data_IF_770269947708
#
_entry.id   IF_770269947708
#
_cell.length_a   1.000
_cell.length_b   1.000
_cell.length_c   1.000
_cell.angle_alpha   90.00
_cell.angle_beta   90.00
_cell.angle_gamma   90.00
#
_symmetry.space_group_name_H-M   'P 1'
#
loop_
_entity.id
_entity.type
_entity.pdbx_description
1 polymer ?
#
# COMPACT_ATOMS: atom_id res chain seq x y z
N UNK A 1 27.43 -10.26 0.19
CA UNK A 1 27.37 -9.53 0.95
C UNK A 1 26.04 -8.65 0.84
N UNK A 2 25.09 -8.35 0.10
CA UNK A 2 23.82 -8.63 -0.03
C UNK A 2 22.84 -9.29 0.52
N UNK A 3 23.29 -10.77 -0.17
CA UNK A 3 22.29 -11.76 0.50
C UNK A 3 22.23 -12.09 1.91
N UNK A 4 23.68 -11.58 2.81
CA UNK A 4 23.66 -11.49 4.72
C UNK A 4 22.85 -10.16 5.22
N UNK A 5 22.72 -9.11 4.29
CA UNK A 5 22.35 -7.85 4.51
C UNK A 5 20.68 -8.28 4.52
N UNK A 6 20.43 -9.19 3.72
CA UNK A 6 18.91 -9.31 2.89
C UNK A 6 18.29 -10.36 4.48
N UNK A 7 19.46 -11.04 4.73
CA UNK A 7 19.43 -12.23 5.58
C UNK A 7 19.13 -11.96 7.15
N UNK A 8 19.61 -10.69 7.23
CA UNK A 8 19.63 -10.21 8.83
C UNK A 8 18.42 -9.46 9.09
N UNK A 9 17.92 -8.50 7.53
CA UNK A 9 16.73 -7.65 7.32
C UNK A 9 15.82 -8.98 7.33
N UNK A 10 15.52 -9.58 7.12
CA UNK A 10 14.41 -11.05 7.28
C UNK A 10 14.27 -11.36 8.59
N UNK A 11 15.11 -11.81 9.38
CA UNK A 11 15.80 -12.35 10.37
C UNK A 11 14.76 -11.15 11.85
N UNK A 12 15.24 -10.18 11.62
CA UNK A 12 15.09 -9.05 12.16
C UNK A 12 13.26 -8.48 12.28
N UNK A 13 12.95 -8.72 10.96
CA UNK A 13 11.66 -8.49 10.18
C UNK A 13 10.46 -9.37 11.19
N UNK A 14 10.93 -10.69 11.15
CA UNK A 14 10.37 -12.33 11.71
C UNK A 14 10.28 -11.46 13.26
N UNK A 15 11.66 -11.40 13.93
CA UNK A 15 11.33 -11.33 15.73
C UNK A 15 10.21 -10.42 15.66
N UNK A 16 10.77 -8.79 15.15
CA UNK A 16 9.50 -7.90 15.12
C UNK A 16 7.85 -8.69 15.04
N UNK A 17 7.95 -8.98 13.46
CA UNK A 17 6.26 -9.90 13.78
C UNK A 17 5.79 -11.02 14.89
N UNK A 18 6.93 -11.02 15.86
CA UNK A 18 6.50 -12.51 16.59
C UNK A 18 6.48 -11.53 17.85
N UNK A 19 7.39 -10.61 18.42
CA UNK A 19 6.84 -9.22 19.13
C UNK A 19 5.59 -8.50 19.03
N UNK A 20 5.31 -7.94 17.92
CA UNK A 20 4.06 -7.96 17.55
C UNK A 20 2.49 -8.54 17.65
N UNK A 21 2.58 -9.71 17.44
CA UNK A 21 1.83 -10.78 17.47
C UNK A 21 1.64 -10.80 19.01
N UNK A 22 2.76 -11.49 19.45
CA UNK A 22 2.68 -11.34 21.60
C UNK A 22 1.75 -10.47 21.98
N UNK A 23 2.57 -9.34 21.69
CA UNK A 23 2.18 -8.08 22.28
C UNK A 23 0.45 -7.52 22.10
N UNK A 24 0.28 -7.77 20.90
CA UNK A 24 -1.50 -7.06 19.98
C UNK A 24 -2.11 -8.08 20.20
N UNK A 25 -2.04 -9.55 20.55
CA UNK A 25 -2.71 -11.17 20.75
C UNK A 25 -4.09 -10.70 21.19
N UNK A 26 -4.31 -9.84 21.90
CA UNK A 26 -5.87 -9.56 22.18
C UNK A 26 -6.39 -8.33 21.75
N UNK A 27 -5.69 -7.74 20.53
CA UNK A 27 -6.10 -6.93 19.72
C UNK A 27 -6.41 -7.90 17.84
N UNK A 28 -6.08 -9.09 17.76
CA UNK A 28 -5.78 -9.78 16.62
C UNK A 28 -7.25 -9.36 15.79
N UNK A 29 -8.67 -9.43 15.98
CA UNK A 29 -9.70 -9.01 15.37
C UNK A 29 -9.49 -7.73 14.86
N UNK A 30 -9.41 -6.66 15.91
CA UNK A 30 -9.06 -5.34 15.47
C UNK A 30 -8.65 -5.30 14.02
N UNK A 31 -6.94 -5.97 14.35
CA UNK A 31 -6.01 -5.92 13.25
C UNK A 31 -6.51 -6.36 11.99
N UNK A 32 -6.96 -7.46 12.23
CA UNK A 32 -7.94 -8.55 10.94
C UNK A 32 -8.87 -7.30 10.29
N UNK A 33 -9.63 -6.56 11.19
CA UNK A 33 -10.93 -5.71 10.12
C UNK A 33 -9.83 -4.45 9.86
N UNK A 34 -9.12 -4.15 9.92
CA UNK A 34 -7.94 -2.89 9.68
C UNK A 34 -7.48 -3.50 8.01
N UNK A 35 -6.83 -4.85 8.27
CA UNK A 35 -6.37 -4.93 6.87
C UNK A 35 -7.02 -5.45 6.05
N UNK A 36 -9.03 -5.92 6.37
CA UNK A 36 -9.91 -5.98 5.31
C UNK A 36 -10.25 -4.19 5.16
N UNK A 37 -10.04 -3.08 5.76
CA UNK A 37 -10.49 -1.92 5.33
C UNK A 37 -9.54 -1.91 4.41
N UNK A 38 -7.96 -1.53 4.75
CA UNK A 38 -7.07 -1.38 4.06
C UNK A 38 -6.86 -2.15 2.53
N UNK A 39 -7.90 -2.84 1.95
CA UNK A 39 -7.84 -3.73 0.87
C UNK A 39 -7.99 -2.80 -0.57
N UNK A 40 -7.34 -2.79 -1.25
CA UNK A 40 -6.77 -2.06 -2.21
C UNK A 40 -8.42 -1.96 -3.30
N UNK A 41 -9.31 -2.89 -3.08
CA UNK A 41 -9.87 -2.95 -3.96
C UNK A 41 -11.21 -1.97 -3.29
N UNK A 42 -11.14 -1.50 -2.02
CA UNK A 42 -12.21 -0.08 -1.10
C UNK A 42 -11.40 0.92 -2.31
N UNK A 43 -10.46 1.41 -2.94
CA UNK A 43 -9.88 2.33 -3.43
C UNK A 43 -11.09 2.31 -4.39
N UNK A 44 -11.08 1.67 -5.35
CA UNK A 44 -12.28 1.47 -6.54
C UNK A 44 -14.27 1.24 -5.67
N UNK A 45 -14.12 0.87 -5.15
CA UNK A 45 -15.74 0.81 -4.63
C UNK A 45 -16.00 1.58 -3.64
N UNK A 46 -15.56 2.57 -3.07
CA UNK A 46 -15.33 3.14 -1.89
C UNK A 46 -15.03 4.45 -2.60
N UNK A 47 -13.80 4.44 -1.91
CA UNK A 47 -13.13 5.75 -2.14
C UNK A 47 -13.15 6.58 -3.91
N UNK A 48 -13.04 6.09 -3.88
CA UNK A 48 -13.15 6.69 -5.72
C UNK A 48 -14.69 7.27 -6.15
N UNK A 49 -15.89 6.38 -5.53
CA UNK A 49 -17.53 7.11 -5.49
C UNK A 49 -17.39 7.84 -4.99
N UNK A 50 -16.81 7.84 -3.73
CA UNK A 50 -17.38 9.12 -2.55
C UNK A 50 -16.30 10.31 -2.88
N UNK A 51 -14.88 10.12 -3.15
CA UNK A 51 -14.53 11.45 -3.48
C UNK A 51 -15.12 12.17 -4.96
N UNK A 52 -15.58 11.40 -5.76
CA UNK A 52 -16.74 11.64 -7.08
C UNK A 52 -17.47 12.89 -6.52
N UNK A 53 -18.36 11.96 -5.76
CA UNK A 53 -19.52 12.98 -5.35
C UNK A 53 -19.18 14.38 -4.49
N UNK A 54 -18.12 14.37 -4.26
CA UNK A 54 -17.43 15.88 -3.42
C UNK A 54 -16.77 16.44 -4.27
N UNK A 55 -16.08 15.83 -5.58
CA UNK A 55 -15.32 16.78 -6.41
C UNK A 55 -15.33 16.06 -7.80
N UNK A 56 -15.44 16.71 -8.76
CA UNK A 56 -15.34 15.51 -9.86
C UNK A 56 -13.48 15.33 -10.08
N UNK A 57 -12.99 16.57 -9.98
CA UNK A 57 -11.58 16.46 -9.54
C UNK A 57 -10.75 15.36 -8.99
N UNK A 58 -11.37 15.54 -7.58
CA UNK A 58 -10.69 14.65 -6.56
C UNK A 58 -10.51 13.04 -6.87
N UNK A 59 -12.03 13.30 -7.30
CA UNK A 59 -12.34 11.44 -7.76
C UNK A 59 -11.45 11.32 -8.60
N UNK A 60 -11.85 11.71 -9.98
CA UNK A 60 -10.57 11.51 -11.27
C UNK A 60 -9.10 10.81 -11.11
N UNK A 61 -8.76 12.09 -9.88
CA UNK A 61 -7.71 11.93 -9.38
C UNK A 61 -7.71 10.49 -8.50
N UNK A 62 -8.12 10.22 -7.41
CA UNK A 62 -7.84 8.87 -6.78
C UNK A 62 -8.22 8.07 -7.65
N UNK A 63 -9.23 7.81 -8.48
CA UNK A 63 -8.99 6.46 -9.34
C UNK A 63 -8.21 6.36 -9.90
N UNK A 64 -7.49 7.14 -10.70
CA UNK A 64 -6.03 7.62 -11.51
C UNK A 64 -4.94 7.06 -10.74
N UNK A 65 -4.54 7.78 -9.51
CA UNK A 65 -3.64 7.02 -8.36
C UNK A 65 -3.65 5.56 -8.01
N UNK A 66 -4.91 5.11 -8.10
CA UNK A 66 -5.56 3.64 -7.45
C UNK A 66 -5.26 2.94 -8.75
N UNK A 67 -5.17 3.44 -9.77
CA UNK A 67 -4.36 2.38 -11.32
C UNK A 67 -3.41 2.01 -11.10
N UNK A 68 -2.88 3.48 -11.43
CA UNK A 68 -1.33 3.06 -11.36
C UNK A 68 -0.49 3.34 -10.42
N UNK A 69 -0.97 2.64 -8.93
CA UNK A 69 -0.30 2.04 -8.00
C UNK A 69 -0.79 0.84 -7.94
N UNK A 70 -1.73 0.26 -8.26
CA UNK A 70 -1.92 -1.34 -8.50
C UNK A 70 -1.20 -1.95 -9.64
N UNK A 71 -1.27 -1.15 -10.51
CA UNK A 71 -0.10 -1.22 -11.82
C UNK A 71 1.38 -1.75 -10.96
N UNK A 72 1.83 -0.38 -10.46
CA UNK A 72 3.14 -0.13 -10.07
C UNK A 72 3.16 -1.08 -9.01
N UNK A 73 2.25 -1.66 -8.45
CA UNK A 73 2.67 -3.00 -7.59
C UNK A 73 2.34 -4.26 -7.98
N UNK A 74 2.20 -4.82 -9.20
CA UNK A 74 2.01 -5.89 -9.55
C UNK A 74 3.53 -5.60 -10.45
N UNK A 75 3.86 -4.66 -11.06
CA UNK A 75 5.45 -4.46 -12.15
C UNK A 75 6.33 -4.94 -10.85
N UNK A 76 6.07 -4.30 -10.26
CA UNK A 76 7.31 -4.45 -8.58
C UNK A 76 7.71 -5.79 -8.24
N UNK A 77 6.45 -6.40 -7.84
CA UNK A 77 6.11 -7.61 -7.48
C UNK A 77 6.70 -8.60 -8.17
N UNK A 78 6.40 -8.62 -9.74
CA UNK A 78 6.93 -9.78 -10.44
C UNK A 78 8.40 -9.44 -10.51
N UNK A 79 8.85 -7.85 -10.44
CA UNK A 79 10.77 -7.86 -10.69
C UNK A 79 11.49 -7.99 -9.74
N UNK A 80 10.84 -7.95 -8.36
CA UNK A 80 11.55 -8.51 -6.93
C UNK A 80 11.32 -9.23 -6.44
N UNK A 81 10.15 -10.40 -6.78
CA UNK A 81 9.74 -11.34 -6.07
C UNK A 81 10.46 -11.65 -5.08
N UNK A 82 9.61 -10.85 -3.79
CA UNK A 82 9.70 -10.94 -2.45
C UNK A 82 8.97 -11.83 -1.38
N UNK A 83 9.87 -12.36 -0.74
CA UNK A 83 9.59 -13.16 0.58
C UNK A 83 8.51 -12.73 1.04
N UNK A 84 7.47 -13.71 1.85
CA UNK A 84 7.00 -13.32 2.56
C UNK A 84 6.80 -13.88 4.15
N UNK A 85 7.09 -13.18 5.07
CA UNK A 85 7.33 -13.79 6.02
C UNK A 85 6.81 -15.54 6.98
N UNK A 86 5.50 -15.34 6.49
CA UNK A 86 5.13 -16.38 7.41
C UNK A 86 5.11 -17.88 5.95
N UNK A 87 5.76 -17.81 4.93
CA UNK A 87 6.31 -18.96 4.21
C UNK A 87 7.78 -18.69 4.42
N UNK A 88 8.27 -17.48 4.05
CA UNK A 88 9.83 -17.58 4.25
C UNK A 88 10.36 -18.33 5.60
N UNK A 89 9.62 -18.21 6.82
CA UNK A 89 10.23 -18.65 7.93
C UNK A 89 10.54 -20.35 7.99
N UNK A 90 9.83 -21.09 6.71
CA UNK A 90 9.35 -22.68 6.48
C UNK A 90 10.29 -23.27 5.43
N UNK A 91 11.29 -22.32 4.70
CA UNK A 91 12.29 -22.56 4.28
C UNK A 91 13.40 -23.53 4.72
N UNK A 92 13.53 -24.85 4.40
CA UNK A 92 14.18 -25.85 4.49
C UNK A 92 16.03 -25.30 4.08
N UNK A 93 16.17 -24.45 3.23
CA UNK A 93 17.48 -24.23 3.33
C UNK A 93 18.12 -23.15 4.05
N UNK A 94 17.07 -22.55 5.05
CA UNK A 94 17.38 -21.50 5.73
C UNK A 94 17.02 -22.11 7.36
N UNK A 95 15.99 -22.71 7.68
CA UNK A 95 16.33 -23.20 9.05
C UNK A 95 15.62 -24.65 8.83
N UNK A 96 16.38 -25.23 9.80
CA UNK A 96 16.61 -26.75 10.45
C UNK A 96 15.27 -27.22 10.55
N UNK A 97 14.46 -28.30 10.39
CA UNK A 97 13.69 -28.90 11.14
C UNK A 97 13.19 -28.96 12.65
N UNK A 98 12.57 -28.26 13.18
CA UNK A 98 11.88 -27.89 14.18
C UNK A 98 12.63 -26.65 14.73
N UNK A 99 13.67 -25.92 14.13
CA UNK A 99 14.39 -24.75 14.53
C UNK A 99 13.76 -23.43 14.20
N UNK A 100 12.72 -23.50 12.97
CA UNK A 100 11.95 -22.26 12.82
C UNK A 100 11.50 -21.64 13.25
N UNK A 101 11.74 -19.93 13.98
CA UNK A 101 10.49 -19.02 14.45
C UNK A 101 9.18 -19.61 14.15
N UNK A 102 8.60 -19.28 14.95
CA UNK A 102 6.60 -19.49 14.94
C UNK A 102 6.52 -18.16 14.96
N UNK A 103 5.45 -17.99 13.75
CA UNK A 103 4.30 -16.73 13.53
C UNK A 103 3.20 -17.55 13.10
N UNK A 104 2.09 -16.64 14.17
CA UNK A 104 0.60 -17.03 13.89
C UNK A 104 0.12 -16.72 12.45
N UNK A 105 -0.49 -17.97 12.42
CA UNK A 105 -1.65 -18.19 10.94
C UNK A 105 -2.81 -17.38 11.25
N UNK A 106 -3.26 -16.31 10.28
CA UNK A 106 -4.67 -15.72 10.34
C UNK A 106 -5.62 -16.22 8.97
N UNK A 107 -6.50 -15.78 9.15
CA UNK A 107 -7.90 -16.03 7.81
C UNK A 107 -6.94 -15.13 6.49
N UNK A 108 -6.23 -14.29 6.93
CA UNK A 108 -5.66 -13.90 5.68
C UNK A 108 -4.42 -13.49 5.43
N UNK A 109 -3.57 -14.46 6.09
CA UNK A 109 -2.46 -14.47 5.90
C UNK A 109 -1.54 -15.21 4.45
N UNK A 110 -2.49 -16.22 4.27
CA UNK A 110 -2.47 -16.95 2.72
C UNK A 110 -2.29 -15.81 1.49
N UNK A 111 -1.11 -15.15 0.94
CA UNK A 111 -1.75 -14.72 -0.33
C UNK A 111 -0.48 -15.35 -1.50
N UNK A 112 -1.05 -15.38 -2.73
CA UNK A 112 -0.86 -16.33 -3.53
C UNK A 112 0.29 -15.79 -4.48
N UNK A 113 1.02 -14.43 -4.58
CA UNK A 113 1.91 -13.38 -5.03
C UNK A 113 3.00 -13.08 -4.27
N UNK A 114 3.97 -12.22 -4.42
CA UNK A 114 5.12 -12.13 -3.98
C UNK A 114 4.37 -10.60 -3.15
N UNK A 115 5.45 -10.77 -1.95
CA UNK A 115 5.59 -10.08 -1.02
C UNK A 115 5.89 -8.55 -0.89
N UNK A 116 7.28 -7.85 -1.98
CA UNK A 116 7.66 -6.93 -2.29
C UNK A 116 7.04 -6.20 -3.22
N UNK A 117 6.78 -4.84 -3.23
CA UNK A 117 6.18 -4.13 -2.11
C UNK A 117 4.39 -4.54 -1.70
N UNK A 118 4.23 -4.12 -0.66
CA UNK A 118 3.10 -4.59 0.04
C UNK A 118 2.19 -3.43 -0.78
N UNK A 119 1.19 -4.02 -1.74
CA UNK A 119 -0.05 -3.30 -2.15
C UNK A 119 -1.33 -2.76 -1.55
N UNK A 120 -1.31 -2.89 0.03
CA UNK A 120 -2.41 -2.76 0.53
C UNK A 120 -1.52 -1.24 1.20
N UNK A 121 -0.43 -1.05 1.79
CA UNK A 121 -0.02 0.30 1.92
C UNK A 121 0.10 1.01 0.97
N UNK A 122 0.62 0.83 -0.29
CA UNK A 122 1.03 1.17 -1.25
C UNK A 122 -0.14 2.26 -1.76
N UNK A 123 -0.91 1.39 -2.11
CA UNK A 123 -2.30 1.70 -2.85
C UNK A 123 -3.31 2.79 -1.58
N UNK A 124 -3.24 2.43 -0.33
CA UNK A 124 -3.41 3.20 0.83
C UNK A 124 -2.82 4.53 0.85
N UNK A 125 -1.83 4.81 0.15
CA UNK A 125 -1.28 5.74 0.40
C UNK A 125 -1.19 6.54 -0.68
N UNK A 126 -1.28 6.09 -1.32
CA UNK A 126 -1.46 7.23 -2.84
C UNK A 126 -2.62 7.22 -3.27
N UNK A 127 -3.98 6.77 -2.55
CA UNK A 127 -5.31 6.99 -2.80
C UNK A 127 -5.74 8.26 -1.13
N UNK A 128 -5.51 8.16 -0.08
CA UNK A 128 -5.65 8.98 0.79
C UNK A 128 -4.62 10.26 0.79
N UNK A 129 -3.74 10.18 -0.03
CA UNK A 129 -2.79 11.34 -0.18
C UNK A 129 -3.64 12.61 -1.04
N UNK A 130 -3.94 12.18 -2.11
CA UNK A 130 -4.99 12.73 -3.05
C UNK A 130 -6.19 13.29 -1.87
N UNK A 131 -6.62 12.64 -1.17
CA UNK A 131 -8.20 12.84 -0.43
C UNK A 131 -7.55 13.89 0.49
N UNK A 132 -6.72 13.93 0.86
CA UNK A 132 -5.93 14.74 2.13
C UNK A 132 -5.69 16.01 1.72
N UNK A 133 -4.73 15.62 0.95
CA UNK A 133 -4.31 17.15 -0.33
C UNK A 133 -5.43 18.15 -0.47
N UNK A 134 -6.52 17.42 -0.75
CA UNK A 134 -7.84 17.94 -1.44
C UNK A 134 -8.55 18.57 0.33
N UNK A 135 -8.99 17.96 1.19
CA UNK A 135 -8.91 18.60 2.27
C UNK A 135 -8.24 19.60 2.56
N UNK A 136 -7.35 19.49 2.88
CA UNK A 136 -6.28 20.54 3.18
C UNK A 136 -6.21 21.87 2.54
N UNK A 137 -6.42 21.48 1.31
CA UNK A 137 -6.72 23.01 0.35
C UNK A 137 -8.03 23.44 0.86
N UNK A 138 -9.17 23.15 0.79
CA UNK A 138 -10.05 23.43 0.96
C UNK A 138 -10.30 23.95 2.34
N UNK A 139 -9.51 23.80 3.06
CA UNK A 139 -9.56 23.99 4.82
C UNK A 139 -8.47 25.67 4.38
N UNK A 140 -7.41 25.25 3.48
CA UNK A 140 -6.37 26.91 3.25
C UNK A 140 -7.27 27.41 2.73
N UNK A 141 -8.01 27.27 1.85
CA UNK A 141 -8.68 28.19 1.10
C UNK A 141 -10.37 29.08 2.34
N UNK A 142 -10.17 28.51 3.18
CA UNK A 142 -11.34 29.28 3.83
C UNK A 142 -10.93 31.07 4.08
N UNK A 143 -11.60 31.63 4.58
CA UNK A 143 -11.51 33.04 5.04
C UNK A 143 -10.77 33.05 6.47
N UNK A 144 -10.29 33.83 6.14
CA UNK A 144 -9.09 34.64 7.33
C UNK A 144 -9.83 34.27 8.90
N UNK A 145 -10.89 34.56 8.66
CA UNK A 145 -11.38 35.02 10.13
C UNK A 145 -12.08 33.17 10.01
N UNK A 146 -12.24 32.95 9.37
CA UNK A 146 -12.74 31.23 9.71
C UNK A 146 -11.97 30.10 11.03
N UNK A 147 -12.62 29.30 11.81
CA UNK A 147 -12.34 28.52 12.73
C UNK A 147 -11.43 27.84 11.84
N UNK A 148 -11.25 26.69 10.09
CA UNK A 148 -11.07 26.49 8.99
C UNK A 148 -9.90 26.63 9.04
N UNK A 149 -9.23 27.94 9.20
CA UNK A 149 -7.57 28.53 9.51
C UNK A 149 -6.70 28.46 10.34
N UNK A 150 -7.17 27.43 11.31
CA UNK A 150 -6.83 27.12 12.54
C UNK A 150 -5.90 25.82 12.31
N UNK A 151 -4.56 26.06 12.36
CA UNK A 151 -3.23 25.66 12.18
C UNK A 151 -3.33 24.13 12.71
N UNK A 152 -4.13 23.38 14.25
CA UNK A 152 -4.70 22.21 14.44
C UNK A 152 -5.16 21.69 13.61
N UNK A 153 -6.29 22.25 13.13
CA UNK A 153 -7.91 21.70 12.05
C UNK A 153 -7.24 21.54 10.80
N UNK A 154 -6.13 22.24 10.59
CA UNK A 154 -5.21 22.25 8.77
C UNK A 154 -4.21 20.94 9.16
N UNK A 155 -3.86 20.71 10.33
CA UNK A 155 -2.84 19.25 10.25
C UNK A 155 -3.31 17.85 10.89
N UNK A 156 -4.73 18.04 11.44
CA UNK A 156 -5.26 17.38 11.70
C UNK A 156 -5.66 16.16 10.51
N UNK A 157 -5.90 16.26 9.25
CA UNK A 157 -5.87 15.70 7.88
C UNK A 157 -4.66 14.93 8.12
N UNK A 158 -3.78 15.26 8.25
CA UNK A 158 -2.37 14.73 7.61
C UNK A 158 -1.98 13.92 8.65
N UNK A 159 -2.44 14.48 10.52
CA UNK A 159 -2.52 12.87 11.16
C UNK A 159 -3.53 11.68 10.66
N UNK A 160 -4.36 12.46 10.73
CA UNK A 160 -5.41 11.23 10.26
C UNK A 160 -4.87 10.46 9.23
N UNK A 161 -4.16 10.63 8.08
CA UNK A 161 -3.63 10.09 7.22
C UNK A 161 -2.54 9.18 7.53
N UNK A 162 -1.85 9.59 8.51
CA UNK A 162 -0.62 9.01 8.94
C UNK A 162 -0.81 7.61 10.20
N UNK A 163 -2.14 8.33 10.58
CA UNK A 163 -2.52 6.90 11.54
C UNK A 163 -3.25 5.89 11.21
N UNK A 164 -3.70 6.10 9.79
CA UNK A 164 -4.58 5.41 9.20
C UNK A 164 -3.44 4.27 8.74
N UNK A 165 -2.38 5.49 7.88
CA UNK A 165 -1.08 4.29 7.05
C UNK A 165 -0.33 3.33 7.99
N UNK A 166 -0.38 3.55 8.92
CA UNK A 166 0.62 2.91 10.17
C UNK A 166 -0.48 2.09 10.84
N UNK A 167 -1.85 2.49 10.78
CA UNK A 167 -2.43 1.11 11.27
C UNK A 167 -2.94 -0.21 10.06
N UNK A 168 -2.93 0.56 8.72
CA UNK A 168 -2.77 -0.67 7.67
C UNK A 168 -1.28 -1.23 8.10
N UNK A 169 -0.54 -0.80 7.69
CA UNK A 169 1.02 -1.15 7.79
C UNK A 169 1.08 -2.33 9.09
N UNK A 170 0.53 -1.87 9.97
CA UNK A 170 1.14 -2.81 11.61
C UNK A 170 -0.16 -3.96 11.53
N UNK A 171 -1.24 -3.91 10.62
CA UNK A 171 -2.07 -4.93 10.30
C UNK A 171 -1.73 -5.95 9.39
N UNK A 172 -0.61 -5.65 8.19
CA UNK A 172 0.28 -6.36 7.61
C UNK A 172 1.43 -7.50 7.97
N UNK A 173 1.94 -6.64 9.13
CA UNK A 173 2.85 -6.89 9.65
C UNK A 173 1.97 -8.11 10.62
N UNK A 174 1.30 -7.92 11.58
CA UNK A 174 0.82 -8.59 12.35
C UNK A 174 0.49 -9.93 12.05
N UNK A 175 -0.11 -9.92 10.80
CA UNK A 175 -0.98 -11.00 9.88
C UNK A 175 0.31 -12.01 9.28
N UNK A 176 1.62 -11.59 9.34
CA UNK A 176 2.84 -12.14 8.65
C UNK A 176 2.41 -12.18 7.31
N UNK A 177 2.21 -11.28 6.76
CA UNK A 177 1.96 -11.09 4.99
C UNK A 177 3.20 -10.65 4.64
N UNK A 178 3.78 -9.75 5.00
CA UNK A 178 4.70 -8.80 4.37
C UNK A 178 5.97 -7.90 6.00
N UNK A 179 7.07 -8.15 5.45
CA UNK A 179 8.27 -8.05 5.85
C UNK A 179 8.16 -6.29 6.29
N UNK A 180 8.85 -5.47 7.64
CA UNK A 180 9.22 -3.73 7.87
C UNK A 180 9.25 -3.55 6.38
N UNK A 181 10.61 -3.84 5.67
CA UNK A 181 10.88 -3.30 4.76
C UNK A 181 10.09 -3.24 3.43
N UNK A 182 9.00 -3.83 3.43
CA UNK A 182 7.72 -4.01 2.61
C UNK A 182 7.18 -3.58 2.64
N UNK A 183 6.01 -2.90 3.88
CA UNK A 183 5.22 -2.22 4.58
C UNK A 183 6.16 -0.86 4.22
N UNK A 184 7.10 -0.26 4.30
CA UNK A 184 7.83 0.95 4.08
C UNK A 184 7.81 1.41 3.02
N UNK A 185 8.66 0.68 1.80
CA UNK A 185 8.94 0.33 0.53
C UNK A 185 7.38 0.55 0.09
N UNK A 186 6.49 0.25 0.25
CA UNK A 186 5.53 0.40 -0.72
C UNK A 186 4.91 1.43 -0.27
N UNK A 187 4.55 1.94 1.01
CA UNK A 187 4.18 3.31 1.74
C UNK A 187 4.92 4.52 0.85
N UNK A 188 6.11 4.14 1.14
CA UNK A 188 7.48 5.50 0.01
C UNK A 188 6.82 5.21 -1.35
N UNK A 189 6.64 4.49 -2.36
CA UNK A 189 6.03 4.48 -3.49
C UNK A 189 4.91 4.86 -3.82
N UNK A 190 3.62 4.61 -3.09
CA UNK A 190 2.61 4.87 -2.88
C UNK A 190 2.22 6.61 -2.08
N UNK A 191 3.13 7.32 -1.90
CA UNK A 191 3.22 8.07 -1.26
C UNK A 191 4.02 9.23 -2.38
N UNK A 192 4.69 8.80 -2.88
CA UNK A 192 5.69 9.19 -4.12
C UNK A 192 4.50 9.32 -5.26
N UNK A 193 3.92 8.29 -5.72
CA UNK A 193 2.75 8.00 -6.65
C UNK A 193 1.46 9.29 -6.53
N UNK A 194 1.00 9.27 -5.39
CA UNK A 194 0.04 10.45 -4.61
C UNK A 194 0.72 11.86 -5.21
N UNK A 195 1.81 12.30 -4.63
CA UNK A 195 2.53 13.32 -4.89
C UNK A 195 2.86 13.82 -6.28
N UNK A 196 2.93 12.58 -7.32
CA UNK A 196 2.92 12.88 -8.58
C UNK A 196 1.90 12.69 -9.11
N UNK A 197 0.89 11.91 -9.27
CA UNK A 197 -0.27 11.93 -9.60
C UNK A 197 -1.60 12.89 -9.32
N UNK A 198 -1.50 13.27 -8.49
CA UNK A 198 -2.11 14.68 -7.88
C UNK A 198 -1.96 15.75 -8.31
N UNK A 199 -0.55 16.05 -8.98
CA UNK A 199 -1.01 17.09 -9.84
C UNK A 199 -0.81 17.38 -11.28
N UNK A 200 -1.54 16.15 -11.97
CA UNK A 200 -2.02 16.16 -12.98
C UNK A 200 -3.39 16.31 -13.44
N UNK A 201 -3.37 17.15 -14.10
CA UNK A 201 -5.03 17.96 -14.99
C UNK A 201 -6.08 16.92 -15.43
N UNK A 202 -6.27 15.79 -14.48
CA UNK A 202 -7.25 14.86 -14.99
C UNK A 202 -8.61 15.33 -15.79
N UNK A 203 -9.21 16.76 -15.82
CA UNK A 203 -10.50 17.22 -16.37
C UNK A 203 -9.69 17.07 -17.52
N UNK A 204 -8.71 17.32 -18.34
CA UNK A 204 -8.59 17.61 -19.29
C UNK A 204 -8.48 15.98 -20.21
N UNK A 205 -8.72 14.90 -19.36
CA UNK A 205 -8.67 13.66 -20.11
C UNK A 205 -9.78 13.34 -21.21
N UNK A 206 -9.44 13.13 -22.28
CA UNK A 206 -10.06 12.65 -23.45
C UNK A 206 -10.61 11.34 -23.12
N UNK A 207 -11.96 11.02 -23.84
CA UNK A 207 -11.43 9.62 -23.66
C UNK A 207 -10.65 8.55 -24.23
N UNK A 208 -10.33 8.89 -25.53
CA UNK A 208 -8.71 8.54 -26.02
C UNK A 208 -7.64 8.36 -25.74
N UNK A 209 -7.38 9.33 -24.89
CA UNK A 209 -6.57 9.19 -23.93
C UNK A 209 -6.41 8.13 -22.64
N UNK A 210 -7.62 7.91 -22.17
CA UNK A 210 -7.81 6.91 -21.17
C UNK A 210 -7.49 5.80 -21.63
N UNK A 211 -8.07 5.57 -23.19
CA UNK A 211 -7.95 3.89 -23.81
C UNK A 211 -6.05 4.01 -24.57
N UNK A 212 -5.62 4.70 -24.37
CA UNK A 212 -4.30 4.72 -24.79
C UNK A 212 -3.53 4.48 -23.60
N UNK A 213 -3.75 5.78 -22.45
CA UNK A 213 -3.20 4.65 -21.02
C UNK A 213 -3.53 3.24 -20.33
N UNK A 214 -4.95 2.91 -20.64
CA UNK A 214 -5.39 1.55 -20.70
C UNK A 214 -4.80 0.49 -21.61
N UNK A 215 -4.71 0.77 -22.87
CA UNK A 215 -3.58 -0.10 -23.41
C UNK A 215 -2.03 0.11 -23.08
N UNK A 216 -1.46 1.08 -22.63
CA UNK A 216 -0.26 1.41 -22.67
C UNK A 216 -0.07 0.11 -21.43
N UNK A 217 -0.80 0.41 -19.82
CA UNK A 217 -0.77 -0.20 -18.81
C UNK A 217 -0.83 -1.53 -19.08
N UNK A 218 -1.69 -1.82 -19.96
CA UNK A 218 -2.18 -3.69 -20.32
C UNK A 218 -1.07 -4.28 -21.11
N UNK A 219 -0.38 -3.97 -22.21
CA UNK A 219 0.94 -3.76 -23.12
C UNK A 219 2.10 -4.16 -22.27
N UNK A 220 2.32 -2.86 -21.44
CA UNK A 220 3.80 -2.90 -20.58
C UNK A 220 3.98 -4.25 -19.26
N UNK A 221 2.55 -4.62 -18.49
CA UNK A 221 2.18 -5.25 -18.14
C UNK A 221 2.49 -6.72 -18.73
N UNK A 222 1.83 -7.18 -19.66
CA UNK A 222 1.76 -8.50 -20.64
C UNK A 222 3.43 -8.51 -20.85
N UNK A 223 3.90 -7.43 -21.88
CA UNK A 223 5.22 -7.94 -21.84
C UNK A 223 6.23 -8.29 -21.09
N UNK A 224 6.10 -7.50 -19.94
CA UNK A 224 6.82 -8.05 -18.63
C UNK A 224 7.12 -9.01 -18.25
N UNK A 225 5.44 -9.79 -18.24
CA UNK A 225 5.27 -10.83 -18.04
C UNK A 225 5.69 -11.93 -18.99
N UNK A 226 5.73 -11.44 -20.11
CA UNK A 226 6.23 -12.32 -21.10
C UNK A 226 7.82 -12.84 -21.00
N UNK A 227 8.73 -11.41 -21.05
CA UNK A 227 9.96 -11.37 -20.98
C UNK A 227 10.03 -12.63 -19.11
N UNK A 228 9.61 -12.04 -18.37
CA UNK A 228 10.03 -13.01 -17.39
C UNK A 228 9.70 -14.08 -17.34
N UNK A 229 8.33 -14.80 -18.39
CA UNK A 229 8.51 -16.30 -18.78
C UNK A 229 9.66 -16.95 -19.74
N UNK A 230 9.74 -15.94 -20.60
CA UNK A 230 10.91 -16.54 -21.28
C UNK A 230 12.36 -16.38 -20.43
N UNK A 231 13.15 -15.47 -19.33
CA UNK A 231 13.84 -16.23 -18.74
C UNK A 231 13.86 -16.70 -17.61
N UNK A 232 13.11 -17.55 -17.76
CA UNK A 232 13.18 -18.94 -16.55
C UNK A 232 13.39 -19.70 -17.54
#
# INVERSE_FOLDING_TARGET
MPQVVMLLLHLEGVSFIQWLQTTFSGFAEVLLFLTRMGDPRHAFLVYFPLALVFSRSVGLRTLLVAIISEWTNLILKWMLHGERPFWWIKDPEIFEEGKAPHLDQYSLTCETGPGSPSGHCMVTAAVLWVVTSALVSDLSAAPSNSWKRNPIIRAAPWLIYSLILSAAGVSRLFIATHFPHQVLFGTAVGILIGYVFNKVQVQSFRPRMCVVLSAGLAVSAMGLYGILLHNK
#
